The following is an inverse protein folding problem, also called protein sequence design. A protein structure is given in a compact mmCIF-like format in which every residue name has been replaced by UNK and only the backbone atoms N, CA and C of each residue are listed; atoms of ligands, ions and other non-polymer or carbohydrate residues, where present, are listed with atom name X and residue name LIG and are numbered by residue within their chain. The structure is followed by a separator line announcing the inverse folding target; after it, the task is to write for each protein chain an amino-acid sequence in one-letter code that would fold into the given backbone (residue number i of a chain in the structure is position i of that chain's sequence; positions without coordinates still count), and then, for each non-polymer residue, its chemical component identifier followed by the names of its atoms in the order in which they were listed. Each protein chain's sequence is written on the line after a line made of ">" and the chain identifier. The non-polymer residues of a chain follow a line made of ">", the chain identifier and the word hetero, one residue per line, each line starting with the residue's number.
data_IF_899979590882
#
_entry.id   IF_899979590882
#
_cell.length_a   1.000
_cell.length_b   1.000
_cell.length_c   1.000
_cell.angle_alpha   90.00
_cell.angle_beta   90.00
_cell.angle_gamma   90.00
#
_symmetry.space_group_name_H-M   'P 1'
#
loop_
_entity.id
_entity.type
_entity.pdbx_description
1 polymer ?
#
# COMPACT_ATOMS: atom_id res chain seq x y z
N UNK A 1 1.46 40.75 44.85
CA UNK A 1 1.97 39.91 43.93
C UNK A 1 0.76 39.15 43.02
N UNK A 2 0.61 39.31 41.90
CA UNK A 2 -0.37 38.85 41.32
C UNK A 2 -0.02 38.14 39.37
N UNK A 3 1.09 38.65 39.00
CA UNK A 3 1.92 38.42 37.99
C UNK A 3 2.05 37.53 37.05
N UNK A 4 2.20 36.06 37.99
CA UNK A 4 2.74 35.03 37.14
C UNK A 4 1.42 34.19 36.78
N UNK A 5 0.22 34.41 36.66
CA UNK A 5 -0.98 33.33 36.20
C UNK A 5 -1.23 33.63 34.89
N UNK A 6 -0.79 34.98 34.14
CA UNK A 6 -1.22 35.22 32.96
C UNK A 6 -0.58 34.90 31.65
N UNK A 7 1.15 34.75 32.27
CA UNK A 7 2.05 34.13 30.83
C UNK A 7 1.72 32.83 30.74
N UNK A 8 1.45 31.85 31.80
CA UNK A 8 0.96 30.24 31.42
C UNK A 8 0.40 30.30 30.78
N UNK A 9 -0.94 30.84 31.15
CA UNK A 9 -2.16 30.62 30.46
C UNK A 9 -2.23 31.14 28.74
N UNK A 10 -1.18 32.26 28.03
CA UNK A 10 -1.11 32.81 26.90
C UNK A 10 -0.07 31.43 26.20
N UNK A 11 0.91 30.78 26.80
CA UNK A 11 1.52 29.79 26.45
C UNK A 11 0.98 28.67 26.19
N UNK A 12 0.00 28.50 26.86
CA UNK A 12 -0.49 26.90 26.63
C UNK A 12 -1.56 26.80 25.61
N UNK A 13 -2.43 27.89 25.55
CA UNK A 13 -3.34 28.34 23.96
C UNK A 13 -2.30 28.44 22.54
N UNK A 14 -1.15 28.72 22.70
CA UNK A 14 -0.54 28.74 21.75
C UNK A 14 0.31 27.01 21.25
N UNK A 15 0.79 26.38 22.26
CA UNK A 15 0.86 25.39 21.60
C UNK A 15 -0.01 24.41 21.54
N UNK A 16 -1.37 24.54 21.88
CA UNK A 16 -2.48 23.78 21.76
C UNK A 16 -3.29 23.77 20.79
N UNK A 17 -2.72 24.96 20.01
CA UNK A 17 -3.40 25.49 19.05
C UNK A 17 -2.59 25.31 17.60
N UNK A 18 -0.89 24.64 18.10
CA UNK A 18 0.37 24.35 16.76
C UNK A 18 -0.43 22.87 17.08
N UNK A 19 -0.77 22.58 18.12
CA UNK A 19 -1.14 20.82 17.92
C UNK A 19 -2.29 20.47 17.10
N UNK A 20 -3.54 21.25 17.15
CA UNK A 20 -4.39 20.99 16.44
C UNK A 20 -4.50 21.79 14.78
N UNK A 21 -3.39 22.57 14.71
CA UNK A 21 -3.08 22.87 13.43
C UNK A 21 -2.38 21.46 12.57
N UNK A 22 -1.41 21.26 13.31
CA UNK A 22 -0.25 19.78 13.03
C UNK A 22 -1.43 18.51 12.58
N UNK A 23 -1.89 18.15 14.15
CA UNK A 23 -2.84 16.81 13.42
C UNK A 23 -4.06 17.06 12.61
N UNK A 24 -4.65 18.14 12.31
CA UNK A 24 -5.50 18.65 11.43
C UNK A 24 -5.05 18.30 9.89
N UNK A 25 -3.67 18.89 9.36
CA UNK A 25 -2.79 18.75 8.62
C UNK A 25 -2.57 17.34 8.32
N UNK A 26 -1.53 16.57 9.56
CA UNK A 26 -1.48 15.27 9.32
C UNK A 26 -3.03 14.52 8.33
N UNK A 27 -3.97 14.45 9.42
CA UNK A 27 -5.01 14.04 8.88
C UNK A 27 -5.28 13.93 7.73
N UNK A 28 -5.49 15.77 7.23
CA UNK A 28 -5.87 16.03 5.89
C UNK A 28 -4.70 15.04 4.51
N UNK A 29 -3.68 15.12 4.81
CA UNK A 29 -2.96 14.89 4.12
C UNK A 29 -2.56 13.22 4.16
N UNK A 30 -2.10 12.53 5.20
CA UNK A 30 -2.55 11.06 5.29
C UNK A 30 -3.67 10.54 4.54
N UNK A 31 -5.30 11.32 4.56
CA UNK A 31 -6.15 10.72 4.10
C UNK A 31 -6.14 10.80 2.63
N UNK A 32 -5.89 11.84 2.28
CA UNK A 32 -5.65 12.20 0.80
C UNK A 32 -4.55 10.84 0.53
N UNK A 33 -3.28 10.87 0.60
CA UNK A 33 -2.36 10.01 0.34
C UNK A 33 -2.74 8.32 0.33
N UNK A 34 -3.74 7.92 1.44
CA UNK A 34 -4.08 6.65 1.86
C UNK A 34 -5.42 6.15 0.93
N UNK A 35 -5.94 7.64 0.39
CA UNK A 35 -7.25 7.11 -0.49
C UNK A 35 -6.80 7.18 -2.04
N UNK A 36 -5.96 7.42 -2.43
CA UNK A 36 -5.11 7.88 -3.45
C UNK A 36 -4.72 6.77 -3.63
N UNK A 37 -4.11 6.06 -2.66
CA UNK A 37 -3.41 4.63 -2.93
C UNK A 37 -4.31 3.90 -3.17
N UNK A 38 -5.39 3.46 -2.27
CA UNK A 38 -6.21 3.00 -2.52
C UNK A 38 -6.78 3.10 -3.98
N UNK A 39 -7.33 4.05 -4.00
CA UNK A 39 -7.91 4.22 -5.71
C UNK A 39 -7.24 3.40 -6.80
N UNK A 40 -5.67 4.29 -6.58
CA UNK A 40 -4.88 3.00 -7.80
C UNK A 40 -4.68 1.46 -6.98
N UNK A 41 -4.70 0.91 -5.84
CA UNK A 41 -4.96 -0.05 -6.32
C UNK A 41 -5.89 -0.48 -6.83
N UNK A 42 -7.30 -0.24 -6.43
CA UNK A 42 -8.56 -0.55 -7.20
C UNK A 42 -8.62 -0.47 -8.85
N UNK A 43 -7.93 1.31 -8.98
CA UNK A 43 -7.86 1.19 -10.73
C UNK A 43 -6.98 0.20 -11.44
N UNK A 44 -5.81 -0.22 -10.57
CA UNK A 44 -4.78 -1.55 -11.11
C UNK A 44 -5.36 -2.38 -11.68
N UNK A 45 -6.01 -3.17 -10.81
CA UNK A 45 -7.03 -4.30 -10.75
C UNK A 45 -7.79 -4.54 -11.93
N UNK A 46 -8.57 -3.39 -11.63
CA UNK A 46 -9.58 -3.15 -12.77
C UNK A 46 -9.51 -2.99 -14.05
N UNK A 47 -8.66 -2.10 -14.57
CA UNK A 47 -7.90 -2.05 -15.54
C UNK A 47 -6.95 -3.18 -16.50
N UNK A 48 -5.97 -3.48 -15.69
CA UNK A 48 -4.90 -4.55 -16.10
C UNK A 48 -6.14 -5.80 -15.71
N UNK A 49 -6.25 -6.87 -16.73
CA UNK A 49 -6.28 -8.06 -16.57
C UNK A 49 -5.33 -9.24 -15.95
N UNK A 50 -5.81 -10.41 -15.72
CA UNK A 50 -4.91 -11.61 -15.51
C UNK A 50 -3.44 -11.58 -16.38
N UNK A 51 -3.78 -11.78 -17.58
CA UNK A 51 -3.19 -11.99 -18.70
C UNK A 51 -2.18 -10.95 -19.10
N UNK A 52 -2.43 -9.49 -19.25
CA UNK A 52 -2.01 -8.43 -19.27
C UNK A 52 -1.21 -8.19 -18.18
N UNK A 53 -1.28 -8.47 -17.33
CA UNK A 53 -0.51 -8.54 -15.89
C UNK A 53 0.78 -9.39 -16.08
N UNK A 54 0.28 -10.77 -15.97
CA UNK A 54 1.95 -12.16 -16.42
C UNK A 54 2.20 -11.43 -17.76
N UNK A 55 2.04 -11.45 -19.03
CA UNK A 55 2.82 -10.59 -19.69
C UNK A 55 3.50 -9.10 -19.57
N UNK A 56 3.04 -8.57 -19.30
CA UNK A 56 3.82 -7.32 -18.87
C UNK A 56 4.40 -6.94 -17.28
N UNK A 57 4.39 -8.11 -16.00
CA UNK A 57 5.52 -7.64 -15.24
C UNK A 57 6.30 -8.75 -14.87
N UNK A 58 5.81 -10.09 -15.52
CA UNK A 58 5.70 -11.58 -14.78
C UNK A 58 6.00 -12.25 -15.77
N UNK A 59 6.73 -11.75 -17.52
CA UNK A 59 6.96 -12.83 -18.15
C UNK A 59 7.87 -13.57 -18.33
N UNK A 60 9.22 -13.04 -17.39
CA UNK A 60 10.26 -13.94 -17.30
C UNK A 60 10.06 -14.59 -16.36
N UNK A 61 9.13 -15.32 -15.37
CA UNK A 61 8.43 -15.97 -14.61
C UNK A 61 8.46 -17.35 -15.74
N UNK A 62 7.69 -16.54 -16.52
CA UNK A 62 7.17 -18.04 -17.36
C UNK A 62 8.01 -18.31 -18.58
N UNK A 63 9.17 -17.57 -18.72
CA UNK A 63 10.46 -18.02 -19.58
C UNK A 63 11.45 -18.58 -19.17
N UNK A 64 11.39 -18.82 -17.91
CA UNK A 64 12.26 -19.54 -17.06
C UNK A 64 11.95 -21.65 -17.14
N UNK A 65 10.43 -21.42 -18.11
CA UNK A 65 10.14 -22.60 -17.70
C UNK A 65 10.51 -23.63 -19.32
N UNK A 66 10.89 -22.94 -20.10
CA UNK A 66 11.61 -22.97 -21.25
C UNK A 66 12.93 -23.52 -21.25
N UNK A 67 13.63 -23.09 -19.85
CA UNK A 67 14.87 -23.79 -19.54
C UNK A 67 15.50 -24.93 -19.48
N UNK A 68 16.92 -25.51 -19.78
CA UNK A 68 16.83 -27.15 -19.62
C UNK A 68 17.15 -26.89 -18.05
N UNK A 69 16.56 -28.23 -17.53
CA UNK A 69 17.05 -28.35 -16.08
C UNK A 69 18.04 -29.16 -15.66
N UNK A 70 18.60 -29.88 -14.73
CA UNK A 70 19.80 -30.35 -14.53
C UNK A 70 18.74 -31.96 -14.04
N UNK A 71 19.29 -33.05 -14.72
CA UNK A 71 18.53 -34.04 -14.56
C UNK A 71 19.44 -35.12 -14.60
N UNK A 72 20.70 -35.27 -13.21
CA UNK A 72 21.64 -35.76 -13.21
C UNK A 72 21.88 -37.47 -13.25
N UNK A 73 22.60 -38.21 -13.92
CA UNK A 73 22.31 -39.40 -14.05
C UNK A 73 23.77 -40.13 -13.93
N UNK A 74 23.67 -41.86 -13.40
CA UNK A 74 24.68 -42.11 -12.83
C UNK A 74 26.38 -41.69 -13.92
N UNK A 75 25.84 -41.47 -15.10
CA UNK A 75 27.32 -41.27 -15.57
C UNK A 75 27.14 -40.13 -15.88
N UNK A 76 26.75 -38.90 -15.68
CA UNK A 76 27.02 -37.25 -15.52
C UNK A 76 25.90 -36.52 -14.71
N UNK A 77 26.66 -36.14 -13.89
CA UNK A 77 26.02 -35.43 -12.78
C UNK A 77 25.21 -34.19 -13.67
N UNK A 78 25.73 -33.32 -14.02
CA UNK A 78 25.29 -32.29 -15.09
C UNK A 78 24.87 -32.23 -16.36
N UNK A 79 24.37 -33.12 -16.94
CA UNK A 79 23.20 -33.37 -17.63
C UNK A 79 22.09 -32.91 -17.35
N UNK A 80 22.06 -31.85 -18.88
CA UNK A 80 20.97 -30.84 -18.93
C UNK A 80 20.13 -31.46 -19.72
N UNK A 81 18.81 -31.64 -19.64
CA UNK A 81 18.27 -31.95 -20.10
C UNK A 81 16.94 -30.84 -21.01
N UNK A 82 16.83 -30.84 -22.09
CA UNK A 82 15.15 -29.68 -22.68
C UNK A 82 14.22 -29.98 -22.13
N UNK A 83 12.90 -29.67 -21.39
CA UNK A 83 11.84 -29.82 -21.08
C UNK A 83 10.99 -30.56 -22.31
N UNK A 84 10.27 -31.37 -21.96
CA UNK A 84 9.43 -31.43 -23.26
C UNK A 84 7.78 -30.85 -23.34
N UNK A 85 7.69 -30.76 -24.50
CA UNK A 85 6.28 -29.30 -24.86
C UNK A 85 5.28 -29.67 -22.97
N UNK A 86 5.21 -31.14 -23.05
CA UNK A 86 4.20 -31.25 -21.74
C UNK A 86 4.55 -30.79 -20.57
N UNK A 87 6.22 -30.99 -20.57
CA UNK A 87 6.91 -30.41 -18.99
C UNK A 87 6.78 -28.74 -19.01
N UNK A 88 7.05 -28.16 -19.80
CA UNK A 88 6.93 -26.53 -20.21
C UNK A 88 5.36 -26.56 -19.93
N UNK A 89 4.88 -26.96 -20.43
CA UNK A 89 3.23 -26.26 -20.50
C UNK A 89 2.41 -26.31 -19.42
N UNK A 90 2.65 -27.54 -18.61
CA UNK A 90 2.44 -27.57 -17.18
C UNK A 90 3.25 -26.75 -15.85
N UNK A 91 4.40 -26.55 -16.37
CA UNK A 91 5.14 -25.80 -16.10
C UNK A 91 4.38 -24.00 -16.06
N UNK A 92 4.48 -23.42 -16.97
CA UNK A 92 3.62 -22.49 -17.81
C UNK A 92 2.58 -22.09 -16.83
N UNK A 93 1.52 -23.36 -16.86
CA UNK A 93 0.02 -23.37 -15.80
C UNK A 93 0.42 -23.56 -14.60
N UNK A 94 0.98 -24.06 -14.04
CA UNK A 94 1.38 -23.93 -12.63
C UNK A 94 1.54 -23.06 -11.82
N UNK A 95 3.03 -21.88 -12.65
CA UNK A 95 3.11 -20.92 -12.56
C UNK A 95 2.24 -19.41 -12.80
N UNK A 96 1.42 -19.53 -13.55
CA UNK A 96 0.33 -18.86 -14.05
C UNK A 96 -0.66 -18.56 -12.94
N UNK A 97 -0.54 -19.87 -12.45
CA UNK A 97 -1.74 -19.89 -11.33
C UNK A 97 -1.31 -19.26 -10.33
N UNK A 98 -0.53 -20.02 -9.73
CA UNK A 98 0.75 -19.06 -8.67
C UNK A 98 1.06 -17.52 -8.90
N UNK A 99 1.10 -17.24 -9.88
CA UNK A 99 1.14 -15.55 -10.11
C UNK A 99 0.06 -14.53 -9.89
N UNK A 100 -0.94 -15.22 -10.50
CA UNK A 100 -2.53 -14.83 -10.50
C UNK A 100 -2.87 -14.77 -8.64
N UNK A 101 -2.23 -16.01 -8.28
CA UNK A 101 -2.98 -16.19 -6.60
C UNK A 101 -2.23 -15.19 -6.05
N UNK A 102 -0.86 -14.74 -6.14
CA UNK A 102 0.32 -14.12 -5.49
C UNK A 102 -0.40 -12.39 -5.71
N UNK A 103 -0.77 -12.00 -7.16
CA UNK A 103 -1.39 -11.23 -7.45
C UNK A 103 -2.06 -10.66 -6.68
N UNK A 104 -3.08 -11.63 -6.54
CA UNK A 104 -4.83 -11.68 -5.71
C UNK A 104 -4.22 -11.14 -4.32
N UNK A 105 -3.19 -11.74 -3.62
CA UNK A 105 -3.09 -11.66 -2.33
C UNK A 105 -2.25 -10.45 -2.01
N UNK A 106 -1.63 -10.00 -2.60
CA UNK A 106 -1.13 -8.10 -2.59
C UNK A 106 -1.60 -7.42 -3.02
N UNK A 107 -3.10 -7.72 -3.94
CA UNK A 107 -4.22 -6.85 -3.65
C UNK A 107 -5.17 -6.71 -2.63
N UNK A 108 -5.34 -7.83 -1.62
CA UNK A 108 -6.13 -7.48 -0.73
C UNK A 108 -5.04 -7.23 0.53
N UNK A 109 -4.32 -7.43 0.88
CA UNK A 109 -2.87 -6.69 1.27
C UNK A 109 -3.17 -5.15 1.44
N UNK A 110 -2.99 -4.88 -0.06
CA UNK A 110 -3.03 -3.10 -0.53
C UNK A 110 -4.54 -2.71 0.06
N UNK A 111 -5.47 -2.94 -0.48
CA UNK A 111 -6.76 -2.98 0.00
C UNK A 111 -7.26 -2.88 1.50
N UNK A 112 -6.72 -3.66 2.53
CA UNK A 112 -6.60 -3.61 3.61
C UNK A 112 -5.96 -2.70 4.53
N UNK A 113 -4.53 -2.33 3.98
CA UNK A 113 -3.50 -1.41 4.75
C UNK A 113 -4.17 -0.13 4.24
N UNK A 114 -4.42 0.10 2.96
CA UNK A 114 -5.12 1.28 2.01
C UNK A 114 -6.37 1.77 3.14
N UNK A 115 -7.31 0.82 3.38
CA UNK A 115 -8.74 1.00 4.27
C UNK A 115 -8.01 1.06 5.50
N UNK A 116 -7.41 0.66 6.34
CA UNK A 116 -7.35 0.81 7.53
C UNK A 116 -6.77 2.74 7.52
N UNK A 117 -5.25 2.98 6.72
CA UNK A 117 -5.01 4.05 6.99
C UNK A 117 -5.71 4.96 6.68
N UNK A 118 -6.44 4.92 5.67
CA UNK A 118 -7.42 5.93 5.30
C UNK A 118 -8.47 6.07 6.69
N UNK A 119 -9.43 5.11 6.82
CA UNK A 119 -9.65 5.59 8.18
C UNK A 119 -9.57 5.96 9.55
N UNK A 120 -7.86 5.15 9.88
CA UNK A 120 -7.79 6.48 10.64
C UNK A 120 -6.88 7.59 10.51
N UNK A 121 -6.70 7.90 9.48
CA UNK A 121 -6.59 9.86 8.95
C UNK A 121 -7.87 10.19 9.08
N UNK A 122 -8.89 9.42 8.66
CA UNK A 122 -10.58 10.29 8.90
C UNK A 122 -10.34 10.37 9.95
N UNK A 123 -10.62 9.21 10.94
CA UNK A 123 -10.90 9.69 12.41
C UNK A 123 -10.20 10.61 13.07
N UNK A 124 -9.17 10.76 13.20
CA UNK A 124 -8.10 11.96 12.97
C UNK A 124 -8.81 13.61 12.57
N UNK A 125 -9.20 12.85 11.45
CA UNK A 125 -9.67 14.64 10.79
C UNK A 125 -10.87 14.96 11.45
N UNK A 126 -11.55 13.95 11.85
CA UNK A 126 -13.02 14.62 12.63
C UNK A 126 -13.22 14.33 13.76
N UNK A 127 -12.66 14.09 14.45
CA UNK A 127 -12.33 14.39 15.70
C UNK A 127 -11.09 15.56 15.78
N UNK A 128 -10.37 16.33 14.99
CA UNK A 128 -9.29 16.92 15.46
C UNK A 128 -10.00 18.82 14.79
N UNK A 129 -10.47 18.15 13.25
CA UNK A 129 -10.47 19.27 12.42
C UNK A 129 -12.31 20.42 13.31
N UNK A 130 -12.90 19.65 14.07
CA UNK A 130 -14.22 20.70 14.36
C UNK A 130 -13.35 21.17 15.54
N UNK A 131 -12.34 20.80 16.23
CA UNK A 131 -11.45 21.68 17.53
C UNK A 131 -10.78 22.81 17.06
N UNK A 132 -9.82 22.48 15.70
CA UNK A 132 -9.36 23.37 15.28
C UNK A 132 -9.90 24.62 15.03
N UNK A 133 -10.90 24.39 13.97
CA UNK A 133 -12.44 25.41 13.49
C UNK A 133 -12.74 26.12 14.63
N UNK A 134 -12.93 25.56 15.92
CA UNK A 134 -13.47 26.62 17.40
C UNK A 134 -12.48 27.13 17.41
N UNK A 135 -10.98 26.88 17.62
CA UNK A 135 -9.99 27.55 17.86
C UNK A 135 -9.19 28.64 16.99
N UNK A 136 -9.82 28.85 15.91
CA UNK A 136 -9.46 29.55 14.68
C UNK A 136 -11.05 30.65 14.86
N UNK A 137 -12.23 30.63 14.73
CA UNK A 137 -12.97 31.20 14.93
C UNK A 137 -13.44 31.63 16.38
N UNK A 138 -13.00 31.12 17.13
CA UNK A 138 -12.65 32.23 18.72
C UNK A 138 -12.30 32.89 19.09
N UNK A 139 -11.01 33.63 17.58
CA UNK A 139 -10.73 34.87 17.64
C UNK A 139 -11.38 35.87 16.87
N UNK A 140 -12.32 35.70 15.87
CA UNK A 140 -13.09 36.56 15.43
C UNK A 140 -14.25 37.24 15.84
N UNK A 141 -14.27 37.57 17.29
CA UNK A 141 -14.60 38.66 18.46
C UNK A 141 -13.49 39.55 19.21
#
# INVERSE_FOLDING_TARGET
>A
MATQTQITKSHGRSVLKVYFLLTTLVGVIGTLVSLWYLLYAIGKKAIITNDEYIVGERYYELDMCNNATSKPTPANQNNMIAPTETEITKCKEDKRTQLIAARNALYKEDLLSGGIWTLLFFILLIVHYPRFMRFYNSKGE
#
